data_IF_131708940147
#
_entry.id   IF_131708940147
#
_cell.length_a   1.000
_cell.length_b   1.000
_cell.length_c   1.000
_cell.angle_alpha   90.00
_cell.angle_beta   90.00
_cell.angle_gamma   90.00
#
_symmetry.space_group_name_H-M   'P 1'
#
loop_
_entity.id
_entity.type
_entity.pdbx_description
1 polymer ?
#
# COMPACT_ATOMS: atom_id res chain seq x y z
N UNK A 1 11.28 -0.63 -9.90
CA UNK A 1 9.36 -0.49 -10.13
C UNK A 1 8.88 0.57 -9.29
N UNK A 2 8.04 1.38 -9.10
CA UNK A 2 7.72 2.01 -8.32
C UNK A 2 6.13 1.36 -8.31
N UNK A 3 5.34 1.19 -6.95
CA UNK A 3 4.22 0.63 -7.03
C UNK A 3 3.16 1.91 -6.89
N UNK A 4 3.53 3.00 -6.48
CA UNK A 4 3.14 3.70 -5.63
C UNK A 4 2.45 4.87 -6.98
N UNK A 5 0.90 5.11 -7.29
CA UNK A 5 0.25 5.58 -8.42
C UNK A 5 0.90 6.96 -8.39
N UNK A 6 1.08 7.47 -7.28
CA UNK A 6 1.37 9.20 -7.72
C UNK A 6 2.77 9.27 -8.08
N UNK A 7 3.35 8.13 -8.27
CA UNK A 7 4.84 7.95 -9.31
C UNK A 7 4.49 8.45 -10.97
N UNK A 8 3.59 8.20 -11.33
CA UNK A 8 3.57 8.58 -12.73
C UNK A 8 3.17 9.79 -12.41
N UNK A 9 2.27 10.95 -11.88
CA UNK A 9 2.08 12.27 -11.77
C UNK A 9 4.32 12.62 -11.68
N UNK A 10 4.90 12.16 -10.69
CA UNK A 10 6.25 12.85 -10.40
C UNK A 10 6.86 12.49 -11.90
N UNK A 11 6.89 11.48 -12.66
CA UNK A 11 7.42 10.83 -13.96
C UNK A 11 6.97 11.85 -14.85
N UNK A 12 6.04 12.29 -14.61
CA UNK A 12 5.84 13.39 -15.89
C UNK A 12 6.23 15.02 -15.91
N UNK A 13 6.76 15.16 -14.65
CA UNK A 13 7.39 16.30 -14.41
C UNK A 13 8.66 16.44 -14.68
N UNK A 14 9.36 17.95 -14.45
CA UNK A 14 10.73 18.43 -14.72
C UNK A 14 11.65 17.38 -13.95
N UNK A 15 12.95 16.96 -13.99
CA UNK A 15 13.94 16.62 -13.21
C UNK A 15 14.01 17.25 -12.21
N UNK A 16 13.62 18.82 -11.76
CA UNK A 16 14.55 19.41 -11.18
C UNK A 16 12.97 19.49 -10.18
N UNK A 17 12.02 19.27 -10.64
CA UNK A 17 10.69 18.69 -9.46
C UNK A 17 10.43 17.36 -9.46
N UNK A 18 11.24 16.56 -10.21
CA UNK A 18 11.38 15.01 -9.63
C UNK A 18 11.91 14.82 -8.65
N UNK A 19 13.51 15.39 -8.29
CA UNK A 19 14.41 15.72 -7.14
C UNK A 19 13.82 16.19 -5.85
N UNK A 20 13.07 17.39 -6.38
CA UNK A 20 12.24 17.83 -5.06
C UNK A 20 11.33 16.73 -4.37
N UNK A 21 10.08 15.86 -5.23
CA UNK A 21 9.18 14.86 -4.68
C UNK A 21 10.05 13.72 -3.97
N UNK A 22 11.18 13.26 -4.95
CA UNK A 22 12.58 12.39 -4.32
C UNK A 22 13.03 12.75 -2.86
N UNK A 23 13.33 14.05 -2.83
CA UNK A 23 13.52 14.82 -1.48
C UNK A 23 12.78 14.55 -0.45
N UNK A 24 11.48 14.85 -0.59
CA UNK A 24 10.31 15.06 0.34
C UNK A 24 10.24 13.50 0.69
N UNK A 25 10.15 12.76 -0.11
CA UNK A 25 9.91 11.26 0.32
C UNK A 25 11.20 11.04 0.93
N UNK A 26 12.19 10.89 0.77
CA UNK A 26 13.33 10.51 1.39
C UNK A 26 13.36 10.87 2.68
N UNK A 27 12.91 12.30 2.79
CA UNK A 27 13.47 13.28 4.67
C UNK A 27 12.06 13.12 5.25
N UNK A 28 10.65 12.47 4.85
CA UNK A 28 9.81 12.70 5.68
C UNK A 28 8.58 11.66 5.07
N UNK A 29 8.97 10.94 4.07
CA UNK A 29 8.04 9.34 3.80
C UNK A 29 6.86 9.40 2.69
N UNK A 30 6.77 11.09 2.65
CA UNK A 30 5.84 11.09 1.27
C UNK A 30 6.18 13.01 1.16
N UNK A 31 5.78 12.98 -0.51
CA UNK A 31 5.75 14.23 -1.20
C UNK A 31 4.86 14.62 -1.13
N UNK A 32 4.46 16.10 -1.71
CA UNK A 32 3.41 17.08 -1.74
C UNK A 32 2.60 16.41 -2.79
N UNK A 33 2.59 15.80 -3.70
CA UNK A 33 2.48 14.82 -4.77
C UNK A 33 1.31 13.90 -4.40
N UNK A 34 1.80 13.20 -3.28
CA UNK A 34 1.34 12.02 -2.38
C UNK A 34 -0.17 12.27 -1.80
N UNK A 35 0.02 13.92 -1.13
CA UNK A 35 -1.10 14.19 -0.41
C UNK A 35 -1.70 15.03 -1.51
N UNK A 36 -1.87 15.39 -2.43
CA UNK A 36 -3.01 15.68 -3.47
C UNK A 36 -3.57 14.57 -3.52
N UNK A 37 -3.45 12.99 -3.88
CA UNK A 37 -4.08 11.91 -3.62
C UNK A 37 -3.90 10.86 -3.04
N UNK A 38 -4.35 11.06 -1.29
CA UNK A 38 -3.94 11.35 0.00
C UNK A 38 -4.07 9.97 -0.07
N UNK A 39 -5.86 9.06 -0.16
CA UNK A 39 -6.69 8.00 -0.32
C UNK A 39 -5.58 7.36 -1.40
N UNK A 40 -5.41 7.14 -2.50
CA UNK A 40 -4.92 6.79 -3.61
C UNK A 40 -3.24 6.25 -2.89
N UNK A 41 -2.67 7.37 -2.35
CA UNK A 41 -0.82 7.11 -1.90
C UNK A 41 -1.27 6.07 -0.79
N UNK A 42 -2.40 5.99 -0.01
CA UNK A 42 -2.68 5.08 1.73
C UNK A 42 -2.84 3.66 1.31
N UNK A 43 -3.57 3.91 -0.05
CA UNK A 43 -4.07 2.28 -0.99
C UNK A 43 -3.21 1.39 -1.43
N UNK A 44 -2.31 2.69 -2.30
CA UNK A 44 -0.74 2.30 -2.62
C UNK A 44 0.10 0.98 -1.48
N UNK A 45 0.39 2.24 -0.88
CA UNK A 45 1.24 2.26 0.49
C UNK A 45 1.10 0.16 1.45
N UNK A 46 -0.68 0.69 1.60
CA UNK A 46 -0.96 -0.92 1.85
C UNK A 46 -0.57 -2.28 1.06
N UNK A 47 -1.18 -1.63 -0.06
CA UNK A 47 -0.64 -2.76 -1.18
C UNK A 47 0.44 -3.20 -1.42
N UNK A 48 1.69 -2.55 -1.53
CA UNK A 48 3.16 -2.50 -1.45
C UNK A 48 3.22 -3.34 -0.04
N UNK A 49 3.04 -2.45 1.12
CA UNK A 49 3.26 -3.33 2.38
C UNK A 49 2.79 -5.13 2.37
N UNK A 50 1.44 -5.64 2.14
CA UNK A 50 1.22 -6.60 1.89
C UNK A 50 1.90 -7.35 1.12
N UNK A 51 2.15 -7.15 0.04
CA UNK A 51 2.96 -7.55 -1.58
C UNK A 51 4.29 -7.46 -0.56
N UNK A 52 5.12 -6.91 -0.14
CA UNK A 52 6.57 -6.82 0.62
C UNK A 52 6.68 -8.20 1.56
N UNK A 53 5.55 -8.48 2.74
CA UNK A 53 5.63 -9.14 3.31
C UNK A 53 5.19 -10.61 2.71
N UNK A 54 3.99 -10.69 1.59
CA UNK A 54 4.31 -12.29 0.62
C UNK A 54 5.36 -12.73 0.50
N UNK A 55 6.22 -11.64 -0.18
CA UNK A 55 7.45 -11.88 -0.85
C UNK A 55 8.19 -12.17 0.52
N UNK A 56 8.52 -12.12 1.27
CA UNK A 56 9.87 -11.88 2.61
C UNK A 56 9.48 -12.92 2.78
N UNK A 57 8.16 -13.37 3.34
CA UNK A 57 7.57 -14.67 4.15
C UNK A 57 7.53 -14.34 5.65
N UNK A 58 7.59 -13.53 6.17
CA UNK A 58 7.36 -13.03 7.49
C UNK A 58 6.42 -13.88 8.53
N UNK A 59 6.80 -13.88 9.95
CA UNK A 59 5.95 -14.37 10.44
C UNK A 59 4.42 -14.86 10.59
N UNK A 60 3.64 -16.01 10.55
CA UNK A 60 2.32 -15.90 10.76
C UNK A 60 1.49 -15.67 11.82
N UNK A 61 0.61 -14.68 11.80
CA UNK A 61 0.47 -14.73 13.03
C UNK A 61 -0.71 -15.92 13.89
N UNK A 62 -0.14 -16.26 15.08
CA UNK A 62 -0.63 -17.23 15.68
C UNK A 62 -2.33 -17.33 16.28
N UNK A 63 -2.90 -16.35 15.76
CA UNK A 63 -4.21 -16.25 16.34
C UNK A 63 -5.30 -16.49 15.55
N UNK A 64 -4.44 -16.95 13.90
CA UNK A 64 -5.26 -17.61 12.62
C UNK A 64 -5.92 -18.46 13.11
N UNK A 65 -7.43 -18.49 12.31
CA UNK A 65 -8.66 -19.63 12.59
C UNK A 65 -8.23 -20.83 12.14
N UNK A 66 -8.30 -22.31 12.30
CA UNK A 66 -8.28 -23.25 11.64
C UNK A 66 -8.61 -23.29 10.05
N UNK A 67 -7.76 -23.65 9.41
CA UNK A 67 -7.80 -23.19 7.63
C UNK A 67 -7.54 -21.94 7.08
N UNK A 68 -7.26 -20.78 7.99
CA UNK A 68 -6.73 -19.49 7.44
C UNK A 68 -5.42 -19.63 7.33
N UNK A 69 -5.07 -19.03 6.00
CA UNK A 69 -3.93 -19.36 5.65
C UNK A 69 -3.24 -17.68 4.96
N UNK A 70 -2.78 -16.84 5.96
CA UNK A 70 -1.89 -15.80 5.89
C UNK A 70 -1.61 -15.38 4.99
N UNK A 71 -0.88 -15.94 3.79
CA UNK A 71 -0.66 -14.73 2.50
C UNK A 71 -1.94 -15.15 1.10
N UNK A 72 -2.70 -15.58 1.97
CA UNK A 72 -4.19 -15.57 0.79
C UNK A 72 -4.60 -14.14 1.91
N UNK A 73 -5.18 -13.98 3.05
CA UNK A 73 -5.23 -12.88 3.84
C UNK A 73 -4.99 -12.21 3.47
N UNK A 74 -3.09 -11.60 2.83
CA UNK A 74 -2.50 -10.96 2.68
C UNK A 74 -2.92 -10.38 1.01
N UNK A 75 -2.90 -11.62 0.72
CA UNK A 75 -3.04 -11.42 -1.20
C UNK A 75 -4.70 -10.64 -1.31
N UNK A 76 -5.72 -10.88 -0.28
CA UNK A 76 -7.05 -10.25 -0.24
C UNK A 76 -6.67 -8.64 0.13
N UNK A 77 -5.78 -8.55 1.39
CA UNK A 77 -5.89 -6.51 1.36
C UNK A 77 -5.18 -6.34 0.45
N UNK A 78 -3.67 -6.48 -0.51
CA UNK A 78 -3.39 -6.15 -1.40
C UNK A 78 -4.42 -5.47 -2.46
N UNK A 79 -5.30 -6.72 -2.79
CA UNK A 79 -6.25 -7.15 -4.11
C UNK A 79 -7.34 -5.64 -3.89
N UNK A 80 -7.67 -5.51 -2.68
CA UNK A 80 -8.58 -4.98 -2.40
C UNK A 80 -8.43 -3.01 -2.43
N UNK A 81 -6.99 -3.13 -2.30
CA UNK A 81 -6.45 -1.38 -2.23
C UNK A 81 -5.23 -1.85 -3.16
N UNK A 82 -5.33 -2.37 -4.30
CA UNK A 82 -4.33 -2.08 -5.50
C UNK A 82 -5.31 -1.57 -6.31
N UNK A 83 -4.64 -1.26 -7.97
CA UNK A 83 -5.19 -0.94 -9.12
C UNK A 83 -5.99 0.25 -9.00
N UNK A 84 -5.53 0.87 -8.23
CA UNK A 84 -6.40 2.62 -7.68
C UNK A 84 -6.34 3.65 -8.95
N UNK A 85 -7.45 3.78 -9.56
CA UNK A 85 -7.24 4.97 -11.00
C UNK A 85 -7.85 6.29 -10.45
N UNK A 86 -8.13 7.14 -11.22
CA UNK A 86 -9.17 8.28 -10.59
C UNK A 86 -10.33 7.73 -10.49
N UNK A 87 -11.27 8.40 -9.69
CA UNK A 87 -12.59 8.46 -9.49
C UNK A 87 -12.55 6.61 -8.81
N UNK A 88 -11.82 5.72 -8.61
CA UNK A 88 -11.85 4.40 -7.90
C UNK A 88 -12.41 4.29 -7.04
N UNK A 89 -13.84 3.35 -6.86
CA UNK A 89 -14.07 3.02 -5.83
C UNK A 89 -13.36 2.83 -4.34
N UNK A 90 -14.47 3.09 -2.67
CA UNK A 90 -13.75 2.64 -2.09
C UNK A 90 -13.35 1.37 -1.90
N UNK A 91 -12.14 0.72 -1.16
CA UNK A 91 -12.14 -0.50 -1.09
C UNK A 91 -12.88 -1.73 -0.48
N UNK A 92 -12.76 -2.86 -1.54
CA UNK A 92 -14.05 -3.36 -0.41
C UNK A 92 -14.09 -4.07 0.67
N UNK A 93 -15.42 -3.59 1.70
CA UNK A 93 -15.20 -3.83 2.92
C UNK A 93 -14.85 -5.00 3.27
N UNK A 94 -14.61 -6.20 2.71
CA UNK A 94 -13.68 -7.66 3.05
C UNK A 94 -12.04 -6.91 3.53
N UNK A 95 -11.91 -5.85 2.68
CA UNK A 95 -10.37 -5.78 2.49
C UNK A 95 -10.10 -4.88 3.96
N UNK A 96 -11.20 -3.85 4.10
CA UNK A 96 -11.28 -3.05 5.03
C UNK A 96 -11.17 -3.69 6.95
N UNK A 97 -12.21 -4.84 6.44
CA UNK A 97 -12.17 -5.96 7.56
C UNK A 97 -11.51 -6.36 7.88
N UNK A 98 -10.39 -7.24 7.25
CA UNK A 98 -9.08 -7.99 7.10
C UNK A 98 -8.33 -7.25 7.63
N UNK A 99 -7.58 -5.89 7.22
CA UNK A 99 -6.96 -4.99 7.84
C UNK A 99 -7.17 -4.69 8.92
N UNK A 100 -8.20 -4.12 9.32
CA UNK A 100 -8.60 -3.58 11.08
C UNK A 100 -8.46 -5.41 11.90
N UNK A 101 -8.60 -6.42 11.48
CA UNK A 101 -8.67 -7.54 12.16
C UNK A 101 -7.17 -7.86 12.80
N UNK A 102 -6.30 -7.53 11.36
CA UNK A 102 -4.85 -8.16 11.55
C UNK A 102 -4.22 -7.05 11.46
N UNK A 103 -4.39 -5.59 12.06
CA UNK A 103 -3.47 -4.28 11.75
C UNK A 103 -2.51 -4.29 12.31
N UNK A 104 -2.54 -5.17 13.93
CA UNK A 104 -1.47 -5.47 14.80
C UNK A 104 -0.53 -6.46 14.76
N UNK A 105 -0.80 -7.19 13.97
CA UNK A 105 0.12 -8.34 13.27
C UNK A 105 0.53 -8.59 12.28
N UNK A 106 0.72 -6.99 11.40
CA UNK A 106 1.61 -7.01 10.23
C UNK A 106 2.89 -6.40 10.33
N UNK A 107 3.66 -6.69 11.31
CA UNK A 107 5.17 -6.87 11.26
C UNK A 107 6.28 -8.31 11.77
N UNK A 108 7.34 -7.74 11.24
CA UNK A 108 8.25 -9.00 11.20
C UNK A 108 9.02 -9.14 12.66
#
# INVERSE_FOLDING_TARGET
MSIIGADRFINDLEPHRQSLHATQRYERGYSDIDMWNFDGFLADVIAAGCQWMIDEGMTVPCILDDGEDWYVILAEIRDGFSCREDNAPVPPKRAWKLLRKYFNYMWD
#
